data_IF_196492921576
#
_entry.id   IF_196492921576
#
_cell.length_a   1.000
_cell.length_b   1.000
_cell.length_c   1.000
_cell.angle_alpha   90.00
_cell.angle_beta   90.00
_cell.angle_gamma   90.00
#
_symmetry.space_group_name_H-M   'P 1'
#
loop_
_entity.id
_entity.type
_entity.pdbx_description
1 polymer ?
#
# COMPACT_ATOMS: atom_id res chain seq x y z
N UNK A 1 -2.39 -16.93 2.21
CA UNK A 1 -1.52 -15.58 2.47
C UNK A 1 -3.16 -14.55 1.82
N UNK A 2 -3.36 -13.55 2.80
CA UNK A 2 -4.16 -12.80 2.61
C UNK A 2 -3.89 -11.59 1.85
N UNK A 3 -3.08 -11.71 1.05
CA UNK A 3 -2.60 -10.66 -0.55
C UNK A 3 -2.78 -11.76 -1.49
N UNK A 4 -3.02 -13.31 -1.56
CA UNK A 4 -3.13 -13.66 -2.76
C UNK A 4 -4.92 -13.69 -3.14
N UNK A 5 -5.48 -12.55 -2.80
CA UNK A 5 -6.87 -12.84 -2.99
C UNK A 5 -7.25 -11.23 -3.92
N UNK A 6 -5.85 -10.23 -4.17
CA UNK A 6 -5.84 -9.15 -4.44
C UNK A 6 -6.26 -9.33 -6.03
N UNK A 7 -7.36 -8.53 -6.35
CA UNK A 7 -7.88 -7.81 -7.82
C UNK A 7 -6.86 -6.43 -7.72
N UNK A 8 -6.09 -6.26 -8.52
CA UNK A 8 -5.27 -5.19 -8.63
C UNK A 8 -6.69 -4.24 -9.51
N UNK A 9 -6.46 -3.03 -9.34
CA UNK A 9 -7.63 -1.75 -9.40
C UNK A 9 -6.57 -0.85 -10.13
N UNK A 10 -6.79 -0.46 -11.57
CA UNK A 10 -6.50 0.61 -12.16
C UNK A 10 -7.20 1.89 -11.61
N UNK A 11 -7.04 3.74 -11.61
CA UNK A 11 -7.29 4.17 -11.46
C UNK A 11 -6.69 5.47 -11.66
N UNK A 12 -7.30 6.66 -11.85
CA UNK A 12 -6.94 8.32 -12.03
C UNK A 12 -6.06 8.60 -10.91
N UNK A 13 -4.97 9.56 -10.55
CA UNK A 13 -4.54 10.23 -9.85
C UNK A 13 -5.71 10.90 -8.69
N UNK A 14 -6.40 11.38 -9.06
CA UNK A 14 -7.76 11.89 -8.81
C UNK A 14 -8.46 10.91 -7.68
N UNK A 15 -9.18 9.89 -8.58
CA UNK A 15 -9.69 8.99 -7.74
C UNK A 15 -8.92 8.41 -6.63
N UNK A 16 -7.76 8.11 -6.55
CA UNK A 16 -6.76 7.53 -5.64
C UNK A 16 -6.31 8.77 -4.51
N UNK A 17 -6.66 10.07 -4.60
CA UNK A 17 -6.50 10.74 -3.85
C UNK A 17 -7.76 11.31 -2.77
N UNK A 18 -8.68 11.16 -4.03
CA UNK A 18 -10.38 11.41 -2.99
C UNK A 18 -10.53 10.12 -2.21
N UNK A 19 -10.75 9.20 -2.39
CA UNK A 19 -10.57 7.59 -1.69
C UNK A 19 -9.40 7.52 -0.46
N UNK A 20 -7.93 7.87 -0.68
CA UNK A 20 -7.24 7.89 0.15
C UNK A 20 -7.32 9.28 1.12
N UNK A 21 -8.08 10.23 0.69
CA UNK A 21 -8.36 11.00 1.84
C UNK A 21 -9.68 10.58 2.36
N UNK A 22 -10.89 9.63 1.68
CA UNK A 22 -12.14 9.34 2.46
C UNK A 22 -11.65 8.43 3.29
N UNK A 23 -10.48 7.35 3.33
CA UNK A 23 -10.12 6.47 4.61
C UNK A 23 -9.46 6.90 5.90
N UNK A 24 -7.94 8.02 5.46
CA UNK A 24 -7.54 9.13 6.57
C UNK A 24 -8.16 9.83 6.78
N UNK A 25 -9.72 10.40 6.42
CA UNK A 25 -10.74 11.05 7.52
C UNK A 25 -11.33 10.23 8.26
N UNK A 26 -12.08 9.04 7.79
CA UNK A 26 -12.17 8.03 8.54
C UNK A 26 -11.32 7.51 9.88
N UNK A 27 -9.94 8.07 9.31
CA UNK A 27 -8.86 7.22 10.65
C UNK A 27 -9.15 8.18 11.90
N UNK A 28 -9.61 9.71 11.45
CA UNK A 28 -9.92 11.14 12.52
C UNK A 28 -10.99 10.03 13.45
N UNK A 29 -11.27 8.92 13.43
CA UNK A 29 -13.31 8.87 13.79
C UNK A 29 -12.77 7.28 14.51
N UNK A 30 -11.66 6.09 13.72
CA UNK A 30 -11.09 4.93 13.96
C UNK A 30 -10.13 5.28 13.29
N UNK A 31 -8.70 5.29 14.26
CA UNK A 31 -7.41 5.41 14.09
C UNK A 31 -7.23 3.86 13.65
N UNK A 32 -7.53 3.09 13.06
CA UNK A 32 -6.50 1.59 13.18
C UNK A 32 -6.98 1.29 11.53
N UNK A 33 -7.54 2.13 10.60
CA UNK A 33 -7.99 1.80 9.45
C UNK A 33 -6.54 2.39 8.17
N UNK A 34 -5.50 3.20 9.12
CA UNK A 34 -4.41 3.23 8.43
C UNK A 34 -3.23 3.06 9.67
N UNK A 35 -2.65 1.70 8.81
CA UNK A 35 -1.20 1.13 9.47
C UNK A 35 -0.07 1.96 8.58
N UNK A 36 0.86 2.84 9.45
CA UNK A 36 2.31 3.14 8.89
C UNK A 36 3.25 2.10 9.70
N UNK A 37 4.37 1.79 8.65
CA UNK A 37 5.55 1.32 9.06
C UNK A 37 6.39 1.96 8.51
N UNK A 38 7.41 2.09 9.54
CA UNK A 38 8.96 2.95 9.10
C UNK A 38 10.38 1.35 9.69
N UNK A 39 10.40 0.82 8.42
CA UNK A 39 11.47 -0.01 8.83
C UNK A 39 12.73 -0.08 8.08
N UNK A 40 13.93 -0.59 7.87
CA UNK A 40 15.27 -0.76 7.65
C UNK A 40 14.75 -2.07 6.44
N UNK A 41 15.99 -1.47 5.43
CA UNK A 41 15.55 -2.46 4.02
C UNK A 41 16.60 -3.47 4.42
N UNK A 42 15.80 -5.12 4.05
CA UNK A 42 16.90 -5.99 4.34
C UNK A 42 16.92 -6.65 2.52
N UNK A 43 16.93 -5.50 1.77
CA UNK A 43 17.49 -5.83 0.01
C UNK A 43 17.93 -4.85 -0.39
N UNK A 44 18.65 -4.67 -1.15
CA UNK A 44 18.92 -3.50 -2.27
C UNK A 44 17.68 -2.94 -2.47
N UNK A 45 17.68 -1.36 -2.61
CA UNK A 45 16.41 -0.31 -2.32
C UNK A 45 16.86 -0.46 -4.38
N UNK A 46 16.52 -1.38 -4.94
CA UNK A 46 16.64 -1.77 -6.60
C UNK A 46 14.92 -1.56 -6.97
N UNK A 47 14.83 -0.18 -7.63
CA UNK A 47 13.48 0.41 -8.40
C UNK A 47 12.58 -0.84 -9.10
N UNK A 48 13.32 -1.84 -9.89
CA UNK A 48 12.50 -2.72 -10.91
C UNK A 48 12.04 -3.49 -9.88
N UNK A 49 12.94 -4.01 -8.76
CA UNK A 49 13.17 -5.01 -7.89
C UNK A 49 11.77 -5.19 -7.41
N UNK A 50 11.41 -3.75 -6.68
CA UNK A 50 10.73 -3.05 -6.04
C UNK A 50 9.56 -2.84 -6.40
N UNK A 51 9.23 -2.59 -7.86
CA UNK A 51 7.84 -2.55 -8.64
C UNK A 51 7.54 -4.51 -8.75
N UNK A 52 8.66 -5.17 -9.20
CA UNK A 52 8.10 -6.29 -9.19
C UNK A 52 7.93 -7.31 -7.94
N UNK A 53 8.01 -6.63 -6.87
CA UNK A 53 7.58 -7.23 -5.54
C UNK A 53 6.28 -6.41 -5.15
N UNK A 54 6.11 -5.38 -5.68
CA UNK A 54 4.44 -4.60 -5.32
C UNK A 54 3.46 -5.43 -6.33
N UNK A 55 3.84 -5.54 -7.25
CA UNK A 55 2.82 -6.10 -8.81
C UNK A 55 2.50 -7.48 -8.03
N UNK A 56 3.85 -8.60 -7.57
CA UNK A 56 3.60 -9.99 -7.20
C UNK A 56 2.83 -10.13 -5.76
N UNK A 57 2.70 -8.73 -5.20
CA UNK A 57 1.86 -8.64 -3.79
C UNK A 57 0.24 -8.46 -3.99
N UNK A 58 -0.09 -8.12 -5.66
CA UNK A 58 -1.11 -8.38 -5.98
C UNK A 58 -1.94 -7.18 -6.55
N UNK A 59 -1.59 -6.03 -6.27
CA UNK A 59 -2.25 -4.94 -6.32
C UNK A 59 -1.48 -3.96 -7.55
N UNK A 60 -2.51 -3.27 -8.15
CA UNK A 60 -2.28 -2.35 -9.19
C UNK A 60 -0.92 -1.27 -8.59
N UNK A 61 0.21 -1.17 -9.84
CA UNK A 61 0.85 0.21 -9.68
C UNK A 61 0.43 1.44 -10.05
N UNK A 62 0.14 2.46 -9.20
CA UNK A 62 -0.71 3.48 -10.05
C UNK A 62 0.64 4.51 -10.27
N UNK A 63 0.75 4.97 -11.80
CA UNK A 63 1.69 5.71 -11.99
C UNK A 63 1.53 7.14 -12.14
N UNK A 64 2.35 8.26 -11.47
CA UNK A 64 2.69 9.31 -11.18
C UNK A 64 1.44 9.87 -10.62
N UNK A 65 1.06 9.08 -9.41
CA UNK A 65 -0.19 9.44 -8.04
C UNK A 65 0.74 10.38 -7.26
N UNK A 66 1.98 9.65 -6.37
CA UNK A 66 2.56 10.36 -6.04
C UNK A 66 3.17 11.40 -6.56
N UNK A 67 3.46 13.22 -5.92
CA UNK A 67 3.86 14.00 -6.98
C UNK A 67 5.68 13.37 -6.64
N UNK A 68 6.12 12.86 -5.67
CA UNK A 68 7.39 12.55 -5.98
C UNK A 68 7.51 11.26 -6.56
N UNK A 69 8.74 11.20 -7.31
CA UNK A 69 8.45 9.75 -8.39
C UNK A 69 9.27 8.92 -7.97
N UNK A 70 10.43 8.73 -6.37
CA UNK A 70 10.70 7.72 -5.94
C UNK A 70 9.80 6.93 -4.88
N UNK A 71 8.43 7.91 -5.18
CA UNK A 71 7.67 6.58 -4.14
C UNK A 71 6.94 5.88 -5.04
N UNK A 72 6.17 4.91 -4.00
CA UNK A 72 5.44 3.63 -5.28
C UNK A 72 4.06 3.98 -4.72
N UNK A 73 2.98 4.09 -5.18
CA UNK A 73 1.38 4.07 -5.15
C UNK A 73 0.72 2.62 -5.79
N UNK A 74 0.03 2.41 -4.88
CA UNK A 74 -0.20 0.66 -5.62
C UNK A 74 -2.17 0.39 -4.73
N UNK A 75 -2.92 -0.14 -5.61
CA UNK A 75 -3.98 0.11 -5.16
C UNK A 75 -4.91 -1.42 -5.29
N UNK A 76 -5.38 -1.83 -4.92
CA UNK A 76 -6.50 -3.42 -4.99
C UNK A 76 -7.92 -3.35 -4.19
N UNK A 77 -8.39 -4.51 -4.76
CA UNK A 77 -9.44 -4.69 -4.08
C UNK A 77 -9.36 -6.48 -3.29
N UNK A 78 -9.17 -6.37 -2.25
CA UNK A 78 -9.70 -7.94 -1.69
C UNK A 78 -10.75 -8.53 -1.59
N UNK A 79 -11.31 -9.26 -2.29
CA UNK A 79 -11.97 -10.23 -2.34
C UNK A 79 -12.40 -11.68 -1.83
N UNK A 80 -13.41 -11.56 -0.91
CA UNK A 80 -13.29 -12.43 -0.30
C UNK A 80 -15.06 -13.01 -0.64
N UNK A 81 -15.71 -14.43 0.12
CA UNK A 81 -16.52 -14.51 0.09
C UNK A 81 -17.45 -14.04 0.04
N UNK A 82 -17.61 -13.23 0.97
CA UNK A 82 -18.39 -12.13 1.38
C UNK A 82 -18.02 -10.68 1.94
N UNK A 83 -16.83 -10.25 1.91
CA UNK A 83 -16.64 -8.99 1.40
C UNK A 83 -15.61 -8.82 1.16
N UNK A 84 -15.70 -7.69 0.09
CA UNK A 84 -14.81 -6.50 -0.67
C UNK A 84 -13.79 -5.66 0.12
N UNK A 85 -12.72 -5.72 0.49
CA UNK A 85 -11.60 -4.34 1.12
C UNK A 85 -11.20 -3.81 0.07
N UNK A 86 -10.89 -2.10 -0.30
CA UNK A 86 -10.74 -1.67 -0.68
C UNK A 86 -9.30 -1.46 -0.38
N UNK A 87 -7.95 -1.59 -1.38
CA UNK A 87 -6.96 -1.29 -0.16
C UNK A 87 -5.85 0.05 -1.08
N UNK A 88 -5.54 0.65 -0.89
CA UNK A 88 -4.27 1.65 -1.03
C UNK A 88 -3.54 1.80 -0.13
N UNK A 89 -2.20 1.71 -1.07
CA UNK A 89 -0.66 1.75 -0.40
C UNK A 89 0.54 2.36 -0.87
N UNK A 90 0.87 3.17 -0.11
CA UNK A 90 2.32 3.90 -0.38
C UNK A 90 3.40 3.75 0.35
N UNK A 91 4.34 3.29 -0.59
CA UNK A 91 5.62 3.14 0.15
C UNK A 91 6.91 3.82 -0.52
N UNK A 92 7.50 4.62 0.59
CA UNK A 92 8.37 5.79 0.51
C UNK A 92 9.58 5.36 0.82
N UNK A 93 10.69 4.83 -0.38
CA UNK A 93 11.90 4.62 0.21
C UNK A 93 12.96 5.95 0.98
N UNK A 94 13.83 5.51 1.43
CA UNK A 94 14.68 6.26 1.80
C UNK A 94 16.21 5.84 1.68
N UNK A 95 16.38 5.82 0.41
CA UNK A 95 17.90 5.39 -0.04
C UNK A 95 19.43 5.91 0.76
N UNK A 96 19.44 6.97 1.22
CA UNK A 96 20.47 7.63 2.43
C UNK A 96 20.05 6.78 3.71
N UNK A 97 18.98 7.07 4.00
CA UNK A 97 18.96 5.96 5.68
C UNK A 97 18.68 4.66 5.53
N UNK A 98 18.44 3.70 4.30
CA UNK A 98 18.21 2.38 4.22
C UNK A 98 17.09 1.92 4.42
N UNK A 99 16.15 2.74 4.76
CA UNK A 99 14.77 2.90 4.89
C UNK A 99 13.73 2.91 3.93
N UNK A 100 12.48 2.08 4.47
CA UNK A 100 11.33 2.49 3.78
C UNK A 100 10.32 3.19 5.02
N UNK A 101 9.12 3.91 4.34
CA UNK A 101 8.15 4.30 5.24
C UNK A 101 7.01 3.75 4.47
N UNK A 102 5.97 2.71 5.05
CA UNK A 102 5.12 1.69 4.21
C UNK A 102 3.58 2.60 5.11
N UNK A 103 2.74 2.90 4.40
CA UNK A 103 1.72 3.40 4.89
C UNK A 103 0.50 2.74 4.03
N UNK A 104 -0.25 1.88 4.62
CA UNK A 104 -1.44 0.89 3.92
C UNK A 104 -3.15 1.73 4.71
N UNK A 105 -3.75 2.02 3.58
CA UNK A 105 -5.23 2.63 4.31
C UNK A 105 -6.00 1.71 3.81
N UNK A 106 -6.89 0.90 4.31
CA UNK A 106 -8.14 -0.23 3.55
C UNK A 106 -9.38 0.23 4.26
N UNK A 107 -10.69 -0.48 3.75
CA UNK A 107 -11.79 0.07 4.65
C UNK A 107 -11.80 -0.87 5.73
N UNK A 108 -11.05 -1.89 6.14
CA UNK A 108 -11.21 -2.63 7.45
C UNK A 108 -9.39 -2.59 8.32
N UNK A 109 -9.82 -2.31 9.55
CA UNK A 109 -8.53 -2.20 10.37
C UNK A 109 -7.49 -3.29 10.44
N UNK A 110 -8.00 -4.45 10.28
CA UNK A 110 -7.56 -6.12 10.45
C UNK A 110 -6.45 -6.33 9.08
N UNK A 111 -7.33 -5.62 8.12
CA UNK A 111 -6.76 -5.97 6.82
C UNK A 111 -5.79 -5.27 6.78
N UNK A 112 -5.29 -3.80 7.13
CA UNK A 112 -4.61 -2.83 7.08
C UNK A 112 -3.30 -3.07 7.72
N UNK A 113 -3.29 -3.62 9.40
CA UNK A 113 -2.49 -4.08 9.42
C UNK A 113 -1.60 -5.49 9.12
N UNK A 114 -2.51 -7.08 9.16
CA UNK A 114 -1.82 -7.71 8.22
C UNK A 114 -1.64 -7.55 6.66
N UNK A 115 -1.77 -6.56 6.33
CA UNK A 115 -1.42 -6.16 4.85
C UNK A 115 0.04 -5.20 5.02
N UNK A 116 0.29 -4.38 5.73
CA UNK A 116 1.37 -3.68 6.25
C UNK A 116 2.36 -4.69 6.88
N UNK A 117 2.13 -5.61 7.66
CA UNK A 117 3.11 -6.61 8.01
C UNK A 117 3.98 -7.91 6.86
N UNK A 118 2.80 -8.47 5.83
CA UNK A 118 3.23 -9.00 4.76
C UNK A 118 4.27 -8.52 3.88
N UNK A 119 3.76 -7.27 3.59
CA UNK A 119 4.34 -6.52 2.88
C UNK A 119 5.97 -5.69 3.14
N UNK A 120 5.87 -5.64 3.92
CA UNK A 120 7.46 -4.84 4.88
C UNK A 120 8.54 -6.23 4.86
N UNK A 121 7.58 -7.25 4.88
CA UNK A 121 9.03 -8.34 5.38
C UNK A 121 9.41 -8.65 3.59
N UNK A 122 8.75 -8.04 2.81
CA UNK A 122 9.67 -8.34 1.61
C UNK A 122 10.57 -7.17 0.81
N UNK A 123 11.02 -6.45 1.96
CA UNK A 123 11.77 -5.33 1.64
C UNK A 123 13.35 -5.10 2.33
#
# INVERSE_FOLDING_TARGET
>A
MLNKFFQPTEMASEDFFQRWKQLGAQVSFSPQQEVQKIFKAKHPMDTEVTKAKILGFGVALLDRVDPNPANFVGAGVIHTKNVQVGCLLRLEPNTQAQMYRLTLRTSRDSVSQRLCDLLSEQF
#
